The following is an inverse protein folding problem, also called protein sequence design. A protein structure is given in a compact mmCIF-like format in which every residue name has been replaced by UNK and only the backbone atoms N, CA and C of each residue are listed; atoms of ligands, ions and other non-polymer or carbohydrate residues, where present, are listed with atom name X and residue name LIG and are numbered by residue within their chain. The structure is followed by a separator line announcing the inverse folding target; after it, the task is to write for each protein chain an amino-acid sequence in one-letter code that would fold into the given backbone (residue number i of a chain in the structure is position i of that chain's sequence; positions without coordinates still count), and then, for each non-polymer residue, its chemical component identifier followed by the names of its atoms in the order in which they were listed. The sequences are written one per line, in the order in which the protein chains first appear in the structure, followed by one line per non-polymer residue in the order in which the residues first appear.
data_IF_463218382309
#
_entry.id   IF_463218382309
#
_cell.length_a   1.000
_cell.length_b   1.000
_cell.length_c   1.000
_cell.angle_alpha   90.00
_cell.angle_beta   90.00
_cell.angle_gamma   90.00
#
_symmetry.space_group_name_H-M   'P 1'
#
loop_
_entity.id
_entity.type
_entity.pdbx_description
1 polymer ?
#
# COMPACT_ATOMS: atom_id res chain seq x y z
N UNK A 1 -16.58 -45.02 -2.16
CA UNK A 1 -15.73 -44.45 -0.78
C UNK A 1 -15.16 -42.85 -0.90
N UNK A 2 -16.20 -41.79 -0.57
CA UNK A 2 -15.73 -40.41 -0.34
C UNK A 2 -15.12 -40.17 0.32
N UNK A 3 -13.92 -40.25 0.68
CA UNK A 3 -12.82 -39.04 1.66
C UNK A 3 -11.84 -38.36 0.38
N UNK A 4 -11.89 -36.93 0.62
CA UNK A 4 -12.41 -35.78 1.33
C UNK A 4 -10.80 -34.81 1.83
N UNK A 5 -10.57 -33.62 1.50
CA UNK A 5 -9.90 -32.75 1.51
C UNK A 5 -9.32 -32.43 0.32
N UNK A 6 -10.54 -31.33 -0.16
CA UNK A 6 -10.36 -30.16 -0.94
C UNK A 6 -10.01 -28.70 -0.38
N UNK A 7 -9.69 -28.80 0.87
CA UNK A 7 -9.55 -27.81 1.69
C UNK A 7 -8.07 -27.04 0.93
N UNK A 8 -8.51 -26.06 0.09
CA UNK A 8 -7.28 -24.86 -0.44
C UNK A 8 -6.57 -24.51 0.66
N UNK A 9 -5.36 -24.28 0.24
CA UNK A 9 -4.21 -24.00 0.94
C UNK A 9 -4.36 -22.68 1.13
N UNK A 10 -4.98 -22.07 2.10
CA UNK A 10 -4.99 -20.27 2.56
C UNK A 10 -4.12 -19.50 2.84
N UNK A 11 -3.65 -18.29 1.92
CA UNK A 11 -2.23 -17.79 2.54
C UNK A 11 -2.85 -16.33 3.31
N UNK A 12 -2.70 -16.28 4.13
CA UNK A 12 -2.62 -15.34 5.06
C UNK A 12 -1.87 -14.08 5.16
N UNK A 13 -1.96 -13.04 4.71
CA UNK A 13 -0.98 -11.66 4.40
C UNK A 13 -1.81 -10.45 5.32
N UNK A 14 -1.00 -10.59 6.34
CA UNK A 14 -1.36 -9.17 7.72
C UNK A 14 -0.69 -8.31 6.84
N UNK A 15 -1.54 -7.33 7.30
CA UNK A 15 -1.10 -5.55 7.06
C UNK A 15 0.00 -5.75 8.14
N UNK A 16 0.98 -4.75 7.70
CA UNK A 16 2.05 -4.31 8.28
C UNK A 16 1.41 -2.40 9.02
N UNK A 17 1.33 -2.25 10.26
CA UNK A 17 0.59 -1.09 10.55
C UNK A 17 1.63 0.51 10.35
N UNK A 18 2.83 -0.09 10.46
CA UNK A 18 3.70 0.83 10.54
C UNK A 18 4.14 1.56 9.31
N UNK A 19 3.97 0.86 8.08
CA UNK A 19 4.29 1.88 6.68
C UNK A 19 2.42 1.61 5.98
N UNK A 20 1.31 1.93 6.91
CA UNK A 20 0.17 2.57 6.34
C UNK A 20 0.08 3.79 5.39
N UNK A 21 0.80 4.39 6.31
CA UNK A 21 0.78 5.75 6.01
C UNK A 21 2.41 6.54 5.98
N UNK A 22 2.53 8.04 5.76
CA UNK A 22 3.21 8.96 5.47
C UNK A 22 3.03 10.02 5.52
N UNK A 23 3.04 11.35 5.94
CA UNK A 23 2.98 12.45 5.82
C UNK A 23 4.26 13.41 6.13
N UNK A 24 4.80 13.78 5.21
CA UNK A 24 5.89 14.79 4.96
C UNK A 24 6.04 16.43 5.80
N UNK A 25 4.65 16.73 5.93
CA UNK A 25 4.04 17.87 6.48
C UNK A 25 2.93 18.57 6.53
N UNK A 26 2.67 17.53 8.22
CA UNK A 26 1.63 17.75 9.04
C UNK A 26 0.59 19.29 8.67
N UNK A 27 0.79 20.42 8.33
CA UNK A 27 0.61 21.73 8.47
C UNK A 27 -0.36 21.69 7.44
N UNK A 28 0.26 21.28 6.15
CA UNK A 28 -0.51 21.48 4.87
C UNK A 28 -2.00 20.43 4.56
N UNK A 29 -3.08 21.04 4.65
CA UNK A 29 -4.40 20.07 4.56
C UNK A 29 -4.21 19.67 2.84
N UNK A 30 -4.47 18.51 2.87
CA UNK A 30 -5.17 17.73 1.94
C UNK A 30 -6.05 18.25 0.95
N UNK A 31 -5.90 18.35 0.16
CA UNK A 31 -6.93 18.66 -1.13
C UNK A 31 -7.29 17.85 -2.02
N UNK A 32 -8.08 17.30 -1.75
CA UNK A 32 -9.18 16.45 -3.03
C UNK A 32 -8.90 16.35 -4.46
N UNK A 33 -8.59 17.68 -5.23
CA UNK A 33 -8.21 18.07 -6.41
C UNK A 33 -6.35 17.74 -6.63
N UNK A 34 -5.73 17.57 -5.33
CA UNK A 34 -4.37 16.87 -5.48
C UNK A 34 -4.38 15.72 -5.03
N UNK A 35 -5.34 15.07 -4.39
CA UNK A 35 -5.36 13.38 -4.19
C UNK A 35 -5.78 12.52 -5.20
N UNK A 36 -4.62 11.51 -5.40
CA UNK A 36 -4.61 10.97 -6.66
C UNK A 36 -4.73 9.12 -6.45
N UNK A 37 -6.04 8.06 -6.71
CA UNK A 37 -5.77 6.72 -6.71
C UNK A 37 -4.67 5.97 -7.20
N UNK A 38 -3.73 5.49 -6.87
CA UNK A 38 -2.84 4.54 -7.00
C UNK A 38 -3.21 3.35 -7.67
N UNK A 39 -3.47 2.53 -8.78
CA UNK A 39 -3.49 0.98 -8.87
C UNK A 39 -2.90 0.23 -9.39
N UNK A 40 -2.69 -0.97 -8.93
CA UNK A 40 -1.65 -2.07 -9.98
C UNK A 40 0.01 -2.01 -9.51
N UNK A 41 -0.30 -1.63 -7.76
CA UNK A 41 1.07 -1.54 -7.21
C UNK A 41 1.42 -2.91 -6.83
N UNK A 42 2.78 -2.90 -6.59
CA UNK A 42 3.54 -4.64 -6.43
C UNK A 42 3.40 -4.38 -4.66
N UNK A 43 3.22 -5.76 -4.02
CA UNK A 43 3.83 -5.81 -2.64
C UNK A 43 5.42 -6.31 -2.91
N UNK A 44 6.06 -5.43 -1.93
CA UNK A 44 5.70 -4.63 -1.06
C UNK A 44 5.76 -3.07 -1.75
N UNK A 45 4.64 -2.84 -1.04
CA UNK A 45 4.90 -0.86 -1.39
C UNK A 45 4.96 -0.35 0.15
N UNK A 46 5.48 0.42 0.36
CA UNK A 46 5.79 1.91 1.72
C UNK A 46 5.27 3.16 1.50
N UNK A 47 4.54 3.41 2.30
CA UNK A 47 3.85 5.05 2.09
C UNK A 47 5.36 5.68 2.00
N UNK A 48 6.19 5.87 2.92
CA UNK A 48 7.10 6.47 3.17
C UNK A 48 8.54 6.30 1.65
N UNK A 49 8.84 5.36 1.20
CA UNK A 49 9.42 4.81 0.58
C UNK A 49 8.56 5.75 -1.14
N UNK A 50 7.35 5.41 -1.02
CA UNK A 50 6.53 6.20 -2.39
C UNK A 50 6.68 7.65 -2.07
N UNK A 51 6.64 8.13 -1.58
CA UNK A 51 6.48 9.69 -0.88
C UNK A 51 7.59 10.52 -1.35
N UNK A 52 9.11 9.79 -0.69
CA UNK A 52 10.20 9.87 -1.02
C UNK A 52 10.93 10.20 -2.21
N UNK A 53 10.74 9.19 -3.34
CA UNK A 53 11.45 8.76 -4.65
C UNK A 53 10.39 9.19 -5.43
N UNK A 54 8.79 9.87 -5.09
CA UNK A 54 8.51 10.63 -6.28
C UNK A 54 8.25 11.59 -6.49
N UNK A 55 8.52 12.40 -5.43
CA UNK A 55 8.99 14.00 -5.98
C UNK A 55 10.87 14.06 -6.19
N UNK A 56 11.49 12.90 -6.26
CA UNK A 56 12.91 12.94 -6.97
C UNK A 56 12.60 12.97 -8.45
N UNK A 57 11.93 12.44 -8.49
CA UNK A 57 11.80 12.49 -9.94
C UNK A 57 11.27 13.14 -10.99
N UNK A 58 9.99 14.46 -10.21
CA UNK A 58 9.11 15.14 -10.77
C UNK A 58 10.51 16.97 -11.23
N UNK A 59 12.08 16.17 -11.66
CA UNK A 59 13.04 17.43 -12.58
C UNK A 59 13.08 16.74 -13.77
#
# INVERSE_FOLDING_TARGET
MYTGSLCLQVQIRPWNLSDSDFVMDGSQPLDPRKTIFVGGVPRPLRAGWYQTHSHSQAK
#
